data_IF_837160205339
#
_entry.id   IF_837160205339
#
_cell.length_a   1.000
_cell.length_b   1.000
_cell.length_c   1.000
_cell.angle_alpha   90.00
_cell.angle_beta   90.00
_cell.angle_gamma   90.00
#
_symmetry.space_group_name_H-M   'P 1'
#
loop_
_entity.id
_entity.type
_entity.pdbx_description
1 polymer ?
#
# COMPACT_ATOMS: atom_id res chain seq x y z
N UNK A 1 0.69 15.31 -14.53
CA UNK A 1 -0.39 16.09 -13.71
C UNK A 1 0.00 16.19 -12.29
N UNK A 2 -0.39 17.49 -12.24
CA UNK A 2 0.40 18.15 -10.44
C UNK A 2 -0.65 17.22 -9.78
N UNK A 3 0.02 16.06 -8.80
CA UNK A 3 -0.87 15.81 -6.84
C UNK A 3 -1.59 17.10 -6.52
N UNK A 4 -2.71 16.90 -5.71
CA UNK A 4 -3.05 17.80 -4.85
C UNK A 4 -1.90 17.90 -4.05
N UNK A 5 -2.32 19.46 -3.13
CA UNK A 5 -1.62 19.58 -1.69
C UNK A 5 -1.81 18.11 -0.96
N UNK A 6 -1.19 17.96 -0.05
CA UNK A 6 -1.05 17.11 1.40
C UNK A 6 -2.16 16.91 2.03
N UNK A 7 -2.84 17.75 2.22
CA UNK A 7 -4.25 17.47 3.22
C UNK A 7 -5.35 17.06 2.08
N UNK A 8 -5.39 17.78 0.87
CA UNK A 8 -6.48 16.85 -0.55
C UNK A 8 -5.95 15.09 -0.63
N UNK A 9 -4.36 15.12 -0.74
CA UNK A 9 -4.13 14.25 -1.51
C UNK A 9 -4.49 13.12 -0.19
N UNK A 10 -3.96 13.42 1.33
CA UNK A 10 -4.67 12.71 2.49
C UNK A 10 -6.35 12.24 2.95
N UNK A 11 -6.87 13.14 2.01
CA UNK A 11 -8.17 13.06 2.42
C UNK A 11 -8.55 11.74 1.32
N UNK A 12 -8.23 11.75 -0.03
CA UNK A 12 -8.48 11.24 -0.64
C UNK A 12 -8.30 9.72 -0.25
N UNK A 13 -6.84 9.43 0.39
CA UNK A 13 -6.27 8.28 0.76
C UNK A 13 -7.35 7.30 2.24
N UNK A 14 -7.97 8.75 2.94
CA UNK A 14 -8.57 8.14 4.20
C UNK A 14 -9.83 7.64 3.26
N UNK A 15 -10.41 8.25 2.00
CA UNK A 15 -11.67 7.75 1.96
C UNK A 15 -11.74 6.00 1.26
N UNK A 16 -10.55 5.98 0.74
CA UNK A 16 -10.39 4.58 0.37
C UNK A 16 -11.07 3.29 1.30
N UNK A 17 -11.78 2.40 0.42
CA UNK A 17 -12.17 1.27 1.01
C UNK A 17 -11.38 0.28 0.91
N UNK A 18 -10.46 -0.09 2.12
CA UNK A 18 -9.29 -0.91 2.09
C UNK A 18 -10.25 -2.53 3.13
N UNK A 19 -11.46 -2.52 3.43
CA UNK A 19 -11.88 -3.39 4.31
C UNK A 19 -11.75 -4.78 3.72
N UNK A 20 -11.70 -5.13 2.56
CA UNK A 20 -11.52 -6.15 1.71
C UNK A 20 -10.03 -6.77 1.91
N UNK A 21 -9.32 -5.88 2.23
CA UNK A 21 -7.68 -5.95 2.41
C UNK A 21 -7.11 -6.76 3.52
N UNK A 22 -7.86 -5.70 4.48
CA UNK A 22 -7.77 -6.01 5.51
C UNK A 22 -9.03 -7.56 6.09
N UNK A 23 -9.55 -8.21 5.54
CA UNK A 23 -10.64 -9.08 5.79
C UNK A 23 -9.42 -9.98 4.71
N UNK A 24 -8.56 -10.55 4.01
CA UNK A 24 -7.67 -11.20 3.52
C UNK A 24 -6.85 -11.42 4.21
N UNK A 25 -6.33 -10.45 4.87
CA UNK A 25 -4.55 -10.60 5.78
C UNK A 25 -5.74 -11.44 7.16
N UNK A 26 -6.68 -10.71 7.70
CA UNK A 26 -7.30 -11.61 8.89
C UNK A 26 -7.59 -13.30 8.45
N UNK A 27 -8.54 -13.48 7.56
CA UNK A 27 -9.02 -15.38 6.96
C UNK A 27 -7.99 -15.78 6.89
N UNK A 28 -7.06 -15.35 5.62
CA UNK A 28 -6.04 -15.99 4.83
C UNK A 28 -4.58 -16.14 5.39
N UNK A 29 -4.01 -14.97 6.28
CA UNK A 29 -2.96 -15.19 7.12
C UNK A 29 -2.97 -14.99 8.47
N UNK A 30 -4.07 -15.25 8.93
CA UNK A 30 -4.05 -15.53 10.42
C UNK A 30 -4.10 -14.13 10.96
N UNK A 31 -4.24 -13.10 10.42
CA UNK A 31 -4.18 -12.00 11.22
C UNK A 31 -5.03 -11.40 12.14
N UNK A 32 -4.68 -10.59 13.48
CA UNK A 32 -5.85 -10.38 14.00
C UNK A 32 -6.50 -9.08 13.69
N UNK A 33 -7.36 -8.45 14.19
CA UNK A 33 -8.34 -7.60 14.00
C UNK A 33 -7.16 -6.05 14.37
N UNK A 34 -6.64 -5.91 14.90
CA UNK A 34 -5.49 -4.94 16.18
C UNK A 34 -4.37 -4.87 14.98
N UNK A 35 -3.69 -6.09 14.61
CA UNK A 35 -2.39 -6.41 13.96
C UNK A 35 -3.16 -5.45 12.31
N UNK A 36 -4.38 -5.92 12.06
CA UNK A 36 -4.29 -5.19 10.21
C UNK A 36 -4.84 -4.23 10.18
N UNK A 37 -6.03 -3.94 11.51
CA UNK A 37 -5.33 -2.28 11.13
C UNK A 37 -5.03 -1.10 11.59
N UNK A 38 -3.69 -1.74 12.50
CA UNK A 38 -2.34 -1.04 12.69
C UNK A 38 -1.56 -1.06 11.03
N UNK A 39 -1.63 -2.05 10.51
CA UNK A 39 -1.24 -2.09 8.98
C UNK A 39 -1.83 -1.60 7.91
N UNK A 40 -2.95 -1.64 8.01
CA UNK A 40 -3.82 -0.45 7.32
C UNK A 40 -3.23 1.20 7.48
N UNK A 41 -3.11 1.52 8.44
CA UNK A 41 -2.62 2.69 9.16
C UNK A 41 -1.05 3.36 8.88
N UNK A 42 -0.55 2.66 8.75
CA UNK A 42 0.98 2.51 8.26
C UNK A 42 0.73 2.48 6.37
N UNK A 43 0.20 2.03 6.17
CA UNK A 43 -0.26 1.43 4.48
C UNK A 43 -0.80 3.07 3.77
N UNK A 44 -1.35 3.65 4.55
CA UNK A 44 -1.99 5.01 3.66
C UNK A 44 -1.31 5.91 4.05
N UNK A 45 -0.45 5.58 5.89
CA UNK A 45 0.67 6.94 6.07
C UNK A 45 2.09 6.91 4.74
N UNK A 46 2.27 5.27 4.59
CA UNK A 46 3.16 4.87 3.13
C UNK A 46 2.55 5.86 1.97
N UNK A 47 1.30 5.81 1.83
CA UNK A 47 0.50 5.98 0.50
C UNK A 47 0.97 7.44 0.22
N UNK A 48 1.06 8.61 1.55
CA UNK A 48 1.01 9.69 1.18
C UNK A 48 2.66 10.02 0.99
N UNK A 49 3.27 9.55 1.55
CA UNK A 49 4.46 9.94 1.53
C UNK A 49 4.87 9.23 -0.06
N UNK A 50 4.37 8.16 -0.99
CA UNK A 50 4.93 7.52 -1.86
C UNK A 50 4.26 8.64 -3.00
N UNK A 51 3.39 9.30 -2.67
CA UNK A 51 3.41 10.48 -3.68
C UNK A 51 3.68 11.72 -3.78
N UNK A 52 4.68 11.91 -2.79
CA UNK A 52 5.96 13.12 -2.33
C UNK A 52 7.10 12.98 -2.77
N UNK A 53 7.61 11.77 -2.86
CA UNK A 53 8.95 11.11 -2.48
C UNK A 53 9.60 9.60 -3.49
N UNK A 54 9.73 9.58 -4.80
CA UNK A 54 10.31 8.77 -5.31
C UNK A 54 10.91 7.50 -5.39
N UNK A 55 11.68 8.02 -3.73
CA UNK A 55 12.37 6.69 -2.98
C UNK A 55 12.15 6.30 -1.73
N UNK A 56 10.66 5.66 -1.82
CA UNK A 56 10.18 5.68 -0.26
C UNK A 56 9.91 3.89 -0.34
N UNK A 57 10.15 3.25 0.28
CA UNK A 57 9.91 1.96 0.98
C UNK A 57 9.48 1.54 1.85
N UNK A 58 8.04 1.05 1.96
CA UNK A 58 7.16 0.55 3.15
C UNK A 58 7.72 -0.04 4.24
N UNK A 59 7.34 -0.08 5.21
CA UNK A 59 8.01 -0.69 6.44
C UNK A 59 6.86 -1.94 6.29
N UNK A 60 7.63 -3.28 6.64
CA UNK A 60 6.78 -4.92 6.54
C UNK A 60 5.29 -4.75 6.76
N UNK A 61 4.94 -3.77 7.57
CA UNK A 61 3.56 -3.94 7.96
C UNK A 61 2.75 -3.32 6.89
N UNK A 62 2.96 -2.21 6.54
CA UNK A 62 2.37 -1.62 5.27
C UNK A 62 2.75 -2.49 3.88
N UNK A 63 4.40 -3.08 3.59
CA UNK A 63 4.35 -3.98 2.46
C UNK A 63 3.58 -5.05 3.00
N UNK A 64 3.19 -5.68 3.20
CA UNK A 64 2.22 -7.11 3.04
C UNK A 64 0.60 -6.83 3.26
N UNK A 65 0.39 -5.45 3.79
CA UNK A 65 -1.06 -5.22 3.69
C UNK A 65 -0.98 -4.59 1.78
N UNK A 66 0.29 -3.89 1.26
CA UNK A 66 0.55 -3.36 0.04
C UNK A 66 0.15 -4.75 -1.07
N UNK A 67 1.20 -5.47 -0.84
CA UNK A 67 0.90 -6.66 -1.47
C UNK A 67 -0.60 -7.57 -1.93
N UNK A 68 -0.97 -7.72 -0.41
CA UNK A 68 -2.40 -8.17 -0.43
C UNK A 68 -3.48 -7.25 -1.56
N UNK A 69 -3.27 -6.16 -1.18
CA UNK A 69 -3.90 -4.84 -2.11
C UNK A 69 -3.86 -4.98 -3.37
N UNK A 70 -2.21 -5.37 -3.67
CA UNK A 70 -2.13 -5.57 -5.28
C UNK A 70 -2.94 -6.75 -6.39
N UNK A 71 -3.10 -7.81 -5.93
CA UNK A 71 -3.89 -8.85 -5.81
C UNK A 71 -5.14 -8.30 -5.97
N UNK A 72 -6.04 -7.89 -5.39
CA UNK A 72 -7.05 -6.82 -6.00
C UNK A 72 -6.99 -6.09 -7.53
N UNK A 73 -6.50 -6.56 -8.29
CA UNK A 73 -5.71 -5.87 -9.17
C UNK A 73 -7.03 -4.77 -9.85
N UNK A 74 -7.68 -4.83 -10.10
CA UNK A 74 -8.90 -3.51 -10.59
C UNK A 74 -9.15 -2.48 -9.27
N UNK A 75 -9.40 -2.98 -8.30
CA UNK A 75 -8.97 -1.80 -7.35
C UNK A 75 -7.81 -1.34 -7.15
N UNK A 76 -7.08 -1.99 -7.26
CA UNK A 76 -5.93 -1.56 -6.90
C UNK A 76 -5.17 -0.53 -8.19
N UNK A 77 -5.65 -0.81 -9.07
CA UNK A 77 -5.39 0.44 -10.21
C UNK A 77 -6.25 1.54 -10.26
N UNK A 78 -7.81 1.11 -9.23
CA UNK A 78 -8.48 2.38 -9.24
C UNK A 78 -8.20 3.35 -8.68
N UNK A 79 -8.35 2.80 -7.50
CA UNK A 79 -7.40 3.40 -6.14
C UNK A 79 -5.97 3.92 -6.55
N UNK A 80 -4.96 3.57 -7.06
CA UNK A 80 -4.03 4.47 -7.71
C UNK A 80 -4.14 5.64 -8.63
N UNK A 81 -5.05 5.44 -9.24
CA UNK A 81 -5.75 6.66 -10.87
C UNK A 81 -6.21 7.78 -9.38
N UNK A 82 -6.96 7.35 -8.55
CA UNK A 82 -7.92 8.82 -7.96
C UNK A 82 -6.34 8.71 -7.00
N UNK A 83 -5.44 8.21 -6.37
CA UNK A 83 -4.78 9.09 -5.64
C UNK A 83 -3.40 9.44 -5.92
N UNK A 84 -2.93 8.91 -7.17
CA UNK A 84 -1.86 9.31 -7.86
C UNK A 84 -1.87 9.49 -9.32
N UNK A 85 -2.82 9.74 -9.95
CA UNK A 85 -3.37 9.89 -11.27
C UNK A 85 -2.51 8.54 -12.11
N UNK A 86 -2.01 7.54 -11.42
CA UNK A 86 -1.00 6.91 -12.18
C UNK A 86 -1.03 5.43 -11.79
N UNK A 87 -0.63 4.20 -12.34
CA UNK A 87 -0.72 2.94 -11.30
C UNK A 87 0.49 3.14 -9.84
N UNK A 88 0.53 3.26 -9.21
CA UNK A 88 2.05 3.08 -7.75
C UNK A 88 2.56 1.23 -8.67
N UNK A 89 3.89 1.68 -9.17
CA UNK A 89 4.34 0.53 -9.20
C UNK A 89 5.26 -0.19 -8.13
N UNK A 90 4.95 -1.86 -7.83
CA UNK A 90 6.26 -2.17 -7.07
C UNK A 90 6.58 -3.06 -7.36
N UNK A 91 7.84 -3.23 -7.18
CA UNK A 91 8.68 -4.43 -7.50
C UNK A 91 8.98 -5.49 -6.44
N UNK A 92 8.73 -6.76 -6.50
CA UNK A 92 8.95 -7.76 -5.81
C UNK A 92 10.66 -8.17 -4.86
N UNK A 93 11.21 -7.61 -5.66
CA UNK A 93 12.80 -7.57 -5.17
C UNK A 93 13.07 -7.13 -4.00
N UNK A 94 12.56 -5.29 -4.22
CA UNK A 94 12.77 -4.34 -2.88
C UNK A 94 12.30 -5.24 -1.70
N UNK A 95 12.85 -4.92 -1.02
CA UNK A 95 12.68 -4.96 0.42
C UNK A 95 12.27 -3.39 1.12
N UNK A 96 11.41 -3.79 2.12
CA UNK A 96 11.39 -2.46 3.30
C UNK A 96 12.40 -2.50 3.65
N UNK A 97 13.92 -2.51 3.94
CA UNK A 97 15.16 -2.16 4.50
C UNK A 97 15.92 -1.45 3.18
N UNK A 98 15.32 -1.48 1.60
CA UNK A 98 16.00 -1.22 0.66
C UNK A 98 17.36 -1.98 -0.14
N UNK A 99 17.02 -3.47 0.33
CA UNK A 99 18.08 -4.47 0.37
C UNK A 99 17.69 -5.01 -1.38
N UNK A 100 17.96 -5.41 -1.79
CA UNK A 100 17.77 -6.30 -2.97
C UNK A 100 17.50 -7.95 -2.32
N UNK A 101 16.72 -8.93 -3.03
CA UNK A 101 16.73 -10.24 -3.17
C UNK A 101 17.56 -11.32 -4.16
N UNK A 102 18.54 -11.37 -3.77
CA UNK A 102 19.13 -12.07 -4.99
C UNK A 102 18.03 -13.83 -4.71
N UNK A 103 16.89 -13.76 -5.54
CA UNK A 103 16.25 -15.25 -5.75
C UNK A 103 15.12 -15.27 -5.25
N UNK A 104 13.70 -15.19 -5.73
CA UNK A 104 12.55 -16.23 -6.12
C UNK A 104 11.98 -16.58 -4.42
N UNK A 105 11.28 -15.70 -3.94
CA UNK A 105 9.82 -16.48 -3.48
C UNK A 105 8.88 -15.55 -4.21
N UNK A 106 8.01 -16.53 -4.36
CA UNK A 106 6.42 -16.02 -4.98
C UNK A 106 5.65 -16.60 -4.01
#
# INVERSE_FOLDING_TARGET
MDLPPRDALQARIEHLDLAVVRRRLMNEHGWDSAAATAAEDQYRRFLVSAATVDTISPNREADAFWHEHILHTEKYAADCELVFGRLLHHDPLEKPDGGYCHGVWA
#
